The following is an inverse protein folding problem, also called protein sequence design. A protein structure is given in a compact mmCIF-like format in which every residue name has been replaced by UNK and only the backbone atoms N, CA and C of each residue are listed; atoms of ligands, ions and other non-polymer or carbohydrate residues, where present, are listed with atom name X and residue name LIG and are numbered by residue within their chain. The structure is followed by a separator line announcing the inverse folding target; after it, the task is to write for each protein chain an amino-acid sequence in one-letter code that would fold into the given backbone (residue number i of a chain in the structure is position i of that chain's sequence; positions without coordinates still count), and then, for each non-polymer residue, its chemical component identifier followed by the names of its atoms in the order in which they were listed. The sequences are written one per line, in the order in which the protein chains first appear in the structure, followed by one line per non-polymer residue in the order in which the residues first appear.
data_IF_289147561308
#
_entry.id   IF_289147561308
#
_cell.length_a   1.000
_cell.length_b   1.000
_cell.length_c   1.000
_cell.angle_alpha   90.00
_cell.angle_beta   90.00
_cell.angle_gamma   90.00
#
_symmetry.space_group_name_H-M   'P 1'
#
loop_
_entity.id
_entity.type
_entity.pdbx_description
1 polymer ?
#
# COMPACT_ATOMS: atom_id res chain seq x y z
N UNK A 1 -12.48 -50.69 -31.31
CA UNK A 1 -11.78 -50.21 -31.50
C UNK A 1 -11.93 -49.08 -29.94
N UNK A 2 -11.45 -49.69 -28.91
CA UNK A 2 -11.31 -48.81 -27.50
C UNK A 2 -9.89 -48.37 -27.74
N UNK A 3 -10.03 -47.04 -27.29
CA UNK A 3 -8.89 -46.06 -26.89
C UNK A 3 -8.39 -46.22 -25.94
N UNK A 4 -7.44 -47.06 -25.28
CA UNK A 4 -6.53 -46.40 -24.12
C UNK A 4 -5.88 -45.41 -24.07
N UNK A 5 -7.01 -44.91 -22.89
CA UNK A 5 -6.21 -43.29 -22.70
C UNK A 5 -5.05 -43.93 -21.46
N UNK A 6 -3.58 -44.09 -22.16
CA UNK A 6 -2.83 -44.58 -21.36
C UNK A 6 -2.83 -43.80 -19.86
N UNK A 7 -2.75 -44.42 -18.76
CA UNK A 7 -2.48 -44.58 -16.96
C UNK A 7 -1.40 -43.65 -17.01
N UNK A 8 -0.43 -43.45 -17.47
CA UNK A 8 0.70 -42.28 -17.70
C UNK A 8 0.18 -40.70 -17.24
N UNK A 9 -1.01 -41.26 -18.35
CA UNK A 9 -1.12 -39.26 -18.43
C UNK A 9 -2.03 -38.73 -17.06
N UNK A 10 -3.39 -39.72 -17.05
CA UNK A 10 -3.82 -39.30 -15.85
C UNK A 10 -2.86 -39.54 -14.22
N UNK A 11 -1.88 -39.94 -14.59
CA UNK A 11 -0.41 -40.31 -13.59
C UNK A 11 0.00 -38.31 -12.96
N UNK A 12 0.46 -38.07 -14.45
CA UNK A 12 1.58 -36.94 -14.51
C UNK A 12 0.48 -35.89 -13.98
N UNK A 13 -1.38 -36.05 -14.83
CA UNK A 13 -1.80 -35.21 -14.28
C UNK A 13 -2.12 -35.11 -12.80
N UNK A 14 -2.38 -35.53 -11.82
CA UNK A 14 -2.26 -36.09 -10.47
C UNK A 14 -1.34 -35.45 -9.91
N UNK A 15 -0.19 -35.93 -10.23
CA UNK A 15 1.38 -35.53 -9.77
C UNK A 15 1.78 -33.78 -10.24
N UNK A 16 0.96 -33.37 -11.01
CA UNK A 16 1.03 -31.73 -11.21
C UNK A 16 -0.09 -30.85 -10.25
N UNK A 17 -1.48 -31.38 -10.14
CA UNK A 17 -2.15 -31.05 -9.40
C UNK A 17 -1.72 -31.41 -7.63
N UNK A 18 -0.55 -32.25 -7.35
CA UNK A 18 -0.96 -32.31 -5.99
C UNK A 18 0.29 -31.54 -5.69
N UNK A 19 1.76 -31.41 -6.96
CA UNK A 19 2.91 -30.35 -6.66
C UNK A 19 2.09 -28.41 -6.65
N UNK A 20 0.98 -28.26 -7.31
CA UNK A 20 0.34 -27.29 -7.18
C UNK A 20 0.19 -26.85 -6.40
N UNK A 21 -1.31 -28.06 -5.44
CA UNK A 21 -1.64 -27.97 -4.24
C UNK A 21 -0.40 -27.56 -2.81
N UNK A 22 0.96 -28.44 -3.31
CA UNK A 22 1.93 -27.92 -1.90
C UNK A 22 2.76 -27.00 -2.73
N UNK A 23 2.95 -26.50 -3.67
CA UNK A 23 3.34 -24.98 -3.41
C UNK A 23 2.30 -24.40 -2.95
N UNK A 24 1.13 -23.72 -3.40
CA UNK A 24 0.04 -23.15 -2.44
C UNK A 24 -0.26 -22.85 -0.78
N UNK A 25 0.19 -24.43 -0.40
CA UNK A 25 0.07 -24.42 0.77
C UNK A 25 1.51 -23.95 1.66
N UNK A 26 2.66 -24.01 0.61
CA UNK A 26 3.72 -23.52 1.20
C UNK A 26 3.80 -21.95 1.51
N UNK A 27 3.13 -22.19 0.30
CA UNK A 27 3.24 -20.20 0.46
C UNK A 27 2.63 -19.31 1.44
N UNK A 28 1.06 -20.20 1.33
CA UNK A 28 0.07 -19.90 2.54
C UNK A 28 0.68 -20.05 4.15
N UNK A 29 1.57 -20.82 3.92
CA UNK A 29 2.57 -20.98 5.25
C UNK A 29 3.83 -19.76 5.81
N UNK A 30 4.35 -19.84 4.67
CA UNK A 30 5.30 -18.58 4.35
C UNK A 30 4.37 -17.23 4.97
N UNK A 31 3.23 -16.85 4.13
CA UNK A 31 2.63 -15.69 4.52
C UNK A 31 2.25 -15.65 5.85
N UNK A 32 1.76 -16.79 6.48
CA UNK A 32 1.18 -17.06 8.13
C UNK A 32 2.91 -16.86 8.75
N UNK A 33 3.86 -16.84 8.58
CA UNK A 33 4.84 -16.84 9.33
C UNK A 33 5.36 -15.34 8.90
N UNK A 34 5.19 -14.92 8.09
CA UNK A 34 5.69 -13.27 7.78
C UNK A 34 4.63 -12.53 8.89
N UNK A 35 3.46 -12.61 8.21
CA UNK A 35 2.07 -11.88 9.08
C UNK A 35 2.33 -12.05 10.89
N UNK A 36 2.58 -13.76 11.39
CA UNK A 36 3.47 -14.01 12.48
C UNK A 36 4.47 -13.20 13.36
N UNK A 37 5.46 -12.26 12.06
CA UNK A 37 6.31 -11.16 13.16
C UNK A 37 5.69 -9.86 13.01
N UNK A 38 4.65 -9.63 12.45
CA UNK A 38 3.91 -8.44 12.34
C UNK A 38 3.41 -8.46 14.05
N UNK A 39 3.47 -7.46 14.96
CA UNK A 39 2.56 -7.47 16.17
C UNK A 39 1.03 -7.34 15.54
N UNK A 40 -0.10 -8.14 16.33
CA UNK A 40 -1.52 -7.99 15.93
C UNK A 40 -1.69 -6.04 16.18
N UNK A 41 -2.44 -5.53 15.70
CA UNK A 41 -2.94 -3.85 16.13
C UNK A 41 -2.98 -4.13 17.86
N UNK A 42 -2.48 -3.39 18.82
CA UNK A 42 -3.16 -4.13 19.96
C UNK A 42 -4.22 -3.29 20.19
N UNK A 43 -4.78 -4.42 21.41
CA UNK A 43 -6.40 -4.33 21.59
C UNK A 43 -6.67 -3.44 22.31
N UNK A 44 -7.32 -2.18 21.81
CA UNK A 44 -7.80 -0.64 21.86
C UNK A 44 -7.71 0.11 20.90
N UNK A 45 -6.88 -0.13 19.82
CA UNK A 45 -6.47 0.33 18.61
C UNK A 45 -7.68 0.41 17.68
N UNK A 46 -8.93 1.28 17.40
CA UNK A 46 -9.73 0.92 17.30
C UNK A 46 -9.99 2.10 16.04
N UNK A 47 -10.69 2.00 14.66
CA UNK A 47 -10.60 3.65 14.07
C UNK A 47 -12.34 3.59 14.61
N UNK A 48 -12.32 5.16 15.26
CA UNK A 48 -13.39 4.64 16.47
C UNK A 48 -14.30 6.50 15.31
N UNK A 49 -13.43 6.73 14.40
CA UNK A 49 -13.71 8.65 14.02
C UNK A 49 -13.12 8.03 12.54
N UNK A 50 -14.45 8.31 11.47
CA UNK A 50 -14.18 8.04 10.30
C UNK A 50 -13.82 9.78 9.63
N UNK A 51 -12.58 10.13 9.53
CA UNK A 51 -12.38 11.07 9.32
C UNK A 51 -12.54 11.52 6.94
N UNK A 52 -13.80 12.73 6.39
CA UNK A 52 -13.90 13.01 5.34
C UNK A 52 -12.49 13.77 4.49
N UNK A 53 -11.91 13.51 3.43
CA UNK A 53 -10.98 14.29 2.57
C UNK A 53 -11.33 15.63 2.53
N UNK A 54 -12.86 15.36 2.03
CA UNK A 54 -13.43 17.00 1.57
C UNK A 54 -13.66 17.94 2.70
N UNK A 55 -14.03 19.10 2.52
CA UNK A 55 -13.59 19.71 1.51
C UNK A 55 -12.18 19.96 1.18
N UNK A 56 -11.10 20.18 1.93
CA UNK A 56 -9.81 20.67 2.26
C UNK A 56 -8.85 19.37 1.07
N UNK A 57 -8.88 18.50 0.96
CA UNK A 57 -8.33 17.34 0.19
C UNK A 57 -9.01 16.38 -0.66
N UNK A 58 -9.59 17.02 -1.77
CA UNK A 58 -10.40 16.63 -2.65
C UNK A 58 -9.87 15.48 -3.25
N UNK A 59 -8.55 15.24 -3.31
CA UNK A 59 -7.72 14.21 -3.75
C UNK A 59 -6.94 13.12 -2.91
N UNK A 60 -6.85 13.79 -1.81
CA UNK A 60 -6.26 12.71 -0.55
C UNK A 60 -6.50 11.96 0.36
N UNK A 61 -7.07 10.94 -0.57
CA UNK A 61 -7.14 9.84 0.07
C UNK A 61 -6.28 8.74 1.18
N UNK A 62 -4.85 8.72 0.09
CA UNK A 62 -4.05 8.58 0.62
C UNK A 62 -3.66 8.89 2.37
N UNK A 63 -3.19 10.23 2.23
CA UNK A 63 -3.29 10.70 3.38
C UNK A 63 -4.15 11.11 4.64
N UNK A 64 -5.43 11.06 4.10
CA UNK A 64 -6.48 11.20 5.08
C UNK A 64 -6.41 9.57 5.62
N UNK A 65 -6.08 8.25 5.08
CA UNK A 65 -6.33 7.41 5.41
C UNK A 65 -5.05 6.81 6.17
N UNK A 66 -3.79 7.78 5.60
CA UNK A 66 -2.94 7.21 6.97
C UNK A 66 -3.25 8.52 8.27
N UNK A 67 -3.93 9.48 8.18
CA UNK A 67 -4.18 10.26 9.40
C UNK A 67 -4.98 9.53 10.21
N UNK A 68 -5.86 9.02 9.81
CA UNK A 68 -6.93 7.91 10.55
C UNK A 68 -6.30 6.56 11.02
N UNK A 69 -5.57 6.41 10.05
CA UNK A 69 -4.52 5.27 11.28
C UNK A 69 -3.22 5.49 11.98
N UNK A 70 -2.62 6.31 12.08
CA UNK A 70 -1.96 6.90 12.96
C UNK A 70 -3.15 7.15 14.00
N UNK A 71 -4.12 7.98 13.69
CA UNK A 71 -4.85 8.17 15.00
C UNK A 71 -5.45 7.27 16.02
N UNK A 72 -5.61 5.93 15.20
CA UNK A 72 -6.18 4.78 15.91
C UNK A 72 -5.17 4.26 16.38
N UNK A 73 -3.61 4.42 16.32
CA UNK A 73 -2.53 3.72 16.64
C UNK A 73 -1.88 4.82 18.43
N UNK A 74 -2.95 5.72 18.45
CA UNK A 74 -2.64 6.90 19.20
C UNK A 74 -1.71 8.05 19.29
N UNK A 75 -0.95 8.22 18.19
CA UNK A 75 -0.38 9.37 17.12
C UNK A 75 -1.37 10.19 16.14
N UNK A 76 -2.43 10.90 16.97
CA UNK A 76 -3.41 11.52 15.84
C UNK A 76 -2.44 13.08 15.39
N UNK A 77 -3.01 12.90 13.70
CA UNK A 77 -2.85 14.00 13.12
C UNK A 77 -3.50 14.42 12.20
N UNK A 78 -3.59 15.77 12.50
CA UNK A 78 -4.91 16.34 11.39
C UNK A 78 -4.49 15.58 9.70
N UNK A 79 -5.18 15.78 8.47
CA UNK A 79 -4.67 15.08 7.46
C UNK A 79 -3.85 16.04 6.62
N UNK A 80 -4.62 17.54 6.89
CA UNK A 80 -3.90 18.81 5.96
C UNK A 80 -2.59 18.95 6.41
N UNK A 81 -2.43 18.91 8.09
CA UNK A 81 -1.01 19.19 8.96
C UNK A 81 -0.27 18.12 8.42
N UNK A 82 -0.62 16.76 8.39
CA UNK A 82 -0.04 15.35 7.51
C UNK A 82 0.96 15.43 6.56
N UNK A 83 -0.06 16.64 5.51
CA UNK A 83 0.12 16.39 4.00
C UNK A 83 1.04 17.80 3.88
N UNK A 84 0.32 18.66 4.17
CA UNK A 84 1.68 19.70 4.02
C UNK A 84 3.32 20.07 4.47
N UNK A 85 3.24 19.01 5.81
CA UNK A 85 4.19 18.99 6.38
C UNK A 85 5.70 17.68 6.19
N UNK A 86 4.85 16.50 5.61
CA UNK A 86 5.70 15.64 5.38
C UNK A 86 5.09 14.82 4.24
N UNK A 87 3.94 14.67 3.12
CA UNK A 87 3.94 13.81 2.30
C UNK A 87 4.72 15.02 0.92
N UNK A 88 5.17 14.90 0.60
CA UNK A 88 6.25 15.28 -0.61
C UNK A 88 5.35 15.11 -1.98
N UNK A 89 5.07 16.32 -2.61
CA UNK A 89 4.05 16.17 -4.26
C UNK A 89 4.64 17.14 -5.08
N UNK A 90 4.40 16.49 -6.00
CA UNK A 90 5.24 17.32 -7.06
C UNK A 90 3.80 17.42 -8.33
N UNK A 91 3.80 18.52 -9.15
CA UNK A 91 2.81 18.86 -10.43
C UNK A 91 3.37 18.21 -11.54
N UNK A 92 2.85 18.29 -12.64
CA UNK A 92 3.28 17.94 -13.78
C UNK A 92 3.98 19.25 -14.37
N UNK A 93 4.96 18.77 -15.17
CA UNK A 93 5.65 19.70 -15.71
C UNK A 93 5.52 19.82 -17.49
N UNK A 94 4.80 20.96 -17.94
CA UNK A 94 4.51 20.96 -19.33
C UNK A 94 5.89 20.53 -20.41
N UNK A 95 5.91 19.84 -21.43
CA UNK A 95 6.39 19.08 -22.67
C UNK A 95 6.55 20.55 -23.11
N UNK A 96 7.97 20.35 -23.27
CA UNK A 96 8.62 21.58 -24.49
C UNK A 96 8.43 20.73 -25.92
N UNK A 97 8.38 19.51 -26.32
CA UNK A 97 7.26 19.08 -27.48
C UNK A 97 5.81 18.01 -27.61
N UNK A 98 4.95 19.13 -27.76
CA UNK A 98 3.83 18.98 -27.80
C UNK A 98 2.46 18.82 -26.98
N UNK A 99 1.58 18.10 -27.01
CA UNK A 99 0.52 17.98 -26.35
C UNK A 99 0.50 16.40 -24.52
N UNK A 100 1.94 16.35 -24.84
CA UNK A 100 2.02 15.48 -23.56
C UNK A 100 2.59 16.32 -22.78
N UNK A 101 2.15 15.76 -21.42
CA UNK A 101 2.46 16.09 -19.97
C UNK A 101 3.12 14.28 -19.62
N UNK A 102 3.78 15.54 -18.93
CA UNK A 102 5.08 14.23 -18.04
C UNK A 102 5.16 14.82 -16.63
N UNK A 103 4.57 13.57 -15.66
CA UNK A 103 4.51 13.39 -14.68
C UNK A 103 5.41 12.87 -13.40
N UNK A 104 5.57 13.33 -12.70
CA UNK A 104 6.70 12.67 -11.39
C UNK A 104 5.95 11.19 -11.15
N UNK A 105 6.82 10.05 -10.74
CA UNK A 105 6.78 8.58 -10.21
C UNK A 105 5.67 9.07 -8.86
N UNK A 106 4.40 8.33 -9.03
CA UNK A 106 3.94 8.50 -8.06
C UNK A 106 4.89 7.24 -6.82
N UNK A 107 5.34 6.40 -7.32
CA UNK A 107 6.31 5.50 -6.04
C UNK A 107 7.22 6.43 -5.15
N UNK A 108 7.40 7.79 -5.98
CA UNK A 108 8.78 8.51 -5.31
C UNK A 108 7.65 9.68 -4.82
N UNK A 109 6.72 10.47 -5.13
CA UNK A 109 6.04 11.53 -4.85
C UNK A 109 4.51 11.52 -5.09
N UNK A 110 3.70 12.42 -4.35
CA UNK A 110 2.59 12.45 -4.81
C UNK A 110 2.42 13.60 -5.75
N UNK A 111 1.68 12.56 -6.82
CA UNK A 111 1.49 13.60 -8.14
C UNK A 111 0.28 14.21 -7.86
N UNK A 112 0.83 15.92 -8.51
CA UNK A 112 -0.10 16.68 -8.21
C UNK A 112 -0.45 17.78 -6.93
N UNK A 113 -1.15 18.15 -6.84
CA UNK A 113 -1.68 18.24 -5.76
C UNK A 113 -2.97 18.18 -4.97
N UNK A 114 -2.87 17.33 -3.79
CA UNK A 114 -4.24 16.62 -3.28
C UNK A 114 -4.88 17.57 -2.82
N UNK A 115 -4.94 18.54 -2.45
CA UNK A 115 -5.63 20.05 -2.03
C UNK A 115 -6.35 20.59 -3.25
N UNK A 116 -6.19 20.50 -4.79
CA UNK A 116 -6.54 20.76 -5.84
C UNK A 116 -7.85 20.10 -6.51
N UNK A 117 -8.65 20.76 -6.54
CA UNK A 117 -9.80 20.26 -7.27
C UNK A 117 -10.01 19.38 -8.76
N UNK A 118 -8.89 19.71 -9.43
CA UNK A 118 -8.22 19.68 -10.71
C UNK A 118 -6.92 19.56 -11.11
N UNK A 119 -6.48 18.93 -10.26
CA UNK A 119 -4.83 18.94 -10.36
C UNK A 119 -3.97 18.27 -9.54
N UNK A 120 -4.70 17.15 -8.95
CA UNK A 120 -4.24 16.11 -7.77
C UNK A 120 -4.49 14.66 -8.45
N UNK A 121 -4.30 13.69 -8.13
CA UNK A 121 -4.11 12.86 -8.51
C UNK A 121 -4.16 11.28 -7.59
N UNK A 122 -2.74 10.91 -7.11
CA UNK A 122 -2.51 10.16 -6.62
C UNK A 122 -0.95 9.38 -5.87
N UNK A 123 -0.70 8.73 -5.34
CA UNK A 123 0.42 8.41 -4.51
C UNK A 123 0.54 6.56 -4.54
N UNK A 124 1.60 6.10 -4.55
CA UNK A 124 1.93 4.77 -3.92
C UNK A 124 2.13 4.49 -2.80
N UNK A 125 2.54 3.65 -2.08
CA UNK A 125 2.92 3.23 -0.90
C UNK A 125 4.24 4.34 0.06
N UNK A 126 5.14 4.69 -1.45
CA UNK A 126 6.38 4.93 -0.87
C UNK A 126 6.30 6.17 -0.20
N UNK A 127 5.49 7.16 -0.79
CA UNK A 127 5.58 8.61 -0.31
C UNK A 127 4.53 8.31 0.80
N UNK A 128 3.48 7.64 1.39
CA UNK A 128 2.65 7.31 2.55
C UNK A 128 3.63 6.50 3.66
N UNK A 129 4.10 5.93 3.37
CA UNK A 129 5.73 5.34 4.58
C UNK A 129 6.30 6.61 4.92
N UNK A 130 6.75 6.98 3.88
CA UNK A 130 8.22 8.50 3.92
C UNK A 130 7.63 9.05 5.29
N UNK A 131 5.68 9.97 4.87
CA UNK A 131 5.02 10.26 5.12
C UNK A 131 5.21 10.14 6.72
N UNK A 132 4.64 8.74 7.22
CA UNK A 132 4.00 7.81 8.33
C UNK A 132 5.12 8.38 9.03
N UNK A 133 6.18 7.73 8.35
CA UNK A 133 7.86 7.61 9.03
C UNK A 133 8.45 8.52 9.74
N UNK A 134 8.09 10.02 8.96
CA UNK A 134 8.47 11.48 9.50
C UNK A 134 7.95 11.41 10.40
N UNK A 135 6.38 11.69 10.62
CA UNK A 135 5.44 11.39 11.64
C UNK A 135 6.10 11.10 12.74
N UNK A 136 6.07 9.54 12.81
CA UNK A 136 6.69 8.66 13.90
C UNK A 136 8.26 9.34 14.40
N UNK A 137 9.00 10.00 13.57
CA UNK A 137 9.94 10.31 14.14
C UNK A 137 10.61 11.70 14.85
N UNK A 138 9.05 12.78 14.46
CA UNK A 138 8.70 13.33 15.22
C UNK A 138 7.89 13.24 16.41
N UNK A 139 7.28 12.36 16.59
CA UNK A 139 6.64 12.19 17.84
C UNK A 139 7.41 11.04 19.34
N UNK A 140 8.59 10.54 18.55
CA UNK A 140 9.52 9.96 19.34
C UNK A 140 8.81 8.79 19.87
N UNK A 141 8.06 8.40 18.41
CA UNK A 141 7.16 7.06 18.72
C UNK A 141 8.47 5.78 18.33
N UNK A 142 8.03 4.32 19.10
CA UNK A 142 8.11 3.37 18.69
C UNK A 142 7.78 2.13 17.40
N UNK A 143 7.12 2.74 16.96
CA UNK A 143 6.38 2.43 15.53
C UNK A 143 6.97 2.55 14.52
N UNK A 144 6.89 1.61 13.37
CA UNK A 144 7.53 1.57 12.24
C UNK A 144 6.58 1.63 11.07
N UNK A 145 6.90 1.96 10.04
CA UNK A 145 5.97 2.09 8.85
C UNK A 145 6.51 1.25 7.90
N UNK A 146 6.09 0.48 7.63
CA UNK A 146 6.98 -0.59 6.36
C UNK A 146 6.30 -0.67 4.99
N UNK A 147 6.76 -1.00 3.75
CA UNK A 147 6.21 -1.10 2.85
C UNK A 147 6.08 -2.81 2.93
N UNK A 148 5.31 -3.56 2.62
CA UNK A 148 4.82 -4.92 2.36
C UNK A 148 4.40 -5.62 1.12
N UNK A 149 4.69 -4.46 -0.47
CA UNK A 149 4.61 -4.70 -1.63
C UNK A 149 5.72 -5.11 -1.90
N UNK A 150 5.99 -6.55 -2.75
CA UNK A 150 7.25 -6.11 -3.47
C UNK A 150 8.22 -7.05 -2.88
N UNK A 151 7.75 -7.81 -1.62
CA UNK A 151 8.12 -8.98 -1.12
C UNK A 151 8.04 -10.14 -1.53
N UNK A 152 8.85 -10.53 -2.29
CA UNK A 152 8.98 -11.51 -3.23
C UNK A 152 8.87 -12.63 -2.52
N UNK A 153 8.08 -13.51 -2.37
CA UNK A 153 8.44 -14.59 -2.16
C UNK A 153 10.21 -15.13 -2.72
N UNK A 154 10.98 -15.73 -1.70
CA UNK A 154 12.23 -16.36 -2.10
C UNK A 154 11.80 -17.07 -0.63
#
# INVERSE_FOLDING_TARGET
MVLEYGSRAVGTMVENLVSAYRAERDLFEGYIRELAGVKPVPAGHTLEEVTLQNPELPNGCEVTSLSMLLAAFGLPIDKVELYERYMQSEGFADSQLGDMRYGPSPEEVYVGDAASASGGWYCFEGPVVKAGAAWLAETGSDYEMQIISGLSRE
#
